data_IF_785155595464
#
_entry.id   IF_785155595464
#
_cell.length_a   1.000
_cell.length_b   1.000
_cell.length_c   1.000
_cell.angle_alpha   90.00
_cell.angle_beta   90.00
_cell.angle_gamma   90.00
#
_symmetry.space_group_name_H-M   'P 1'
#
loop_
_entity.id
_entity.type
_entity.pdbx_description
1 polymer ?
#
# COMPACT_ATOMS: atom_id res chain seq x y z
N UNK A 1 -43.92 -3.31 -21.42
CA UNK A 1 -42.89 -2.83 -20.91
C UNK A 1 -43.20 -3.26 -19.43
N UNK A 2 -42.52 -3.67 -19.00
CA UNK A 2 -42.25 -3.69 -17.33
C UNK A 2 -40.71 -2.86 -17.21
N UNK A 3 -41.29 -1.77 -16.09
CA UNK A 3 -39.75 -1.08 -15.59
C UNK A 3 -39.05 -1.62 -14.55
N UNK A 4 -37.45 -1.30 -14.95
CA UNK A 4 -36.23 -1.93 -14.90
C UNK A 4 -36.44 -2.10 -12.79
N UNK A 5 -35.92 -3.45 -12.50
CA UNK A 5 -35.53 -3.44 -11.16
C UNK A 5 -34.72 -2.86 -11.07
N UNK A 6 -34.55 -1.91 -10.16
CA UNK A 6 -33.18 -1.39 -9.92
C UNK A 6 -32.83 -2.64 -8.50
N UNK A 7 -31.84 -3.97 -8.96
CA UNK A 7 -31.28 -4.27 -8.27
C UNK A 7 -30.33 -3.22 -7.31
N UNK A 8 -30.70 -2.60 -6.25
CA UNK A 8 -29.62 -1.60 -5.17
C UNK A 8 -28.37 -2.74 -4.30
N UNK A 9 -27.26 -3.27 -5.17
CA UNK A 9 -26.89 -3.60 -4.20
C UNK A 9 -26.28 -3.14 -2.79
N UNK A 10 -26.85 -3.77 -1.84
CA UNK A 10 -26.50 -3.10 -0.38
C UNK A 10 -25.33 -3.15 -0.14
N UNK A 11 -24.70 -2.34 0.48
CA UNK A 11 -23.42 -2.64 0.46
C UNK A 11 -23.02 -3.34 1.57
N UNK A 12 -21.92 -4.23 1.47
CA UNK A 12 -21.41 -5.30 2.38
C UNK A 12 -20.79 -4.70 3.52
N UNK A 13 -21.65 -4.88 4.51
CA UNK A 13 -20.67 -3.72 6.09
C UNK A 13 -19.51 -3.96 6.43
N UNK A 14 -18.51 -3.37 5.89
CA UNK A 14 -17.69 -3.66 6.62
C UNK A 14 -17.40 -2.94 7.69
N UNK A 15 -17.44 -3.49 8.45
CA UNK A 15 -17.06 -2.58 10.10
C UNK A 15 -16.00 -2.07 9.78
N UNK A 16 -17.02 -0.41 10.47
CA UNK A 16 -17.42 0.95 10.16
C UNK A 16 -16.35 1.12 11.78
N UNK A 17 -15.16 1.50 12.04
CA UNK A 17 -14.07 1.39 12.95
C UNK A 17 -14.34 2.46 13.94
N UNK A 18 -15.68 2.21 14.63
CA UNK A 18 -15.96 3.27 15.74
C UNK A 18 -16.94 2.72 17.12
N UNK A 19 -17.25 1.58 16.39
CA UNK A 19 -18.41 0.65 17.96
C UNK A 19 -17.21 -0.02 18.94
N UNK A 20 -16.90 -0.28 19.78
CA UNK A 20 -16.07 -0.73 20.39
C UNK A 20 -17.38 -2.02 20.23
N UNK A 21 -16.16 -3.74 19.90
CA UNK A 21 -16.83 -5.02 20.08
C UNK A 21 -17.64 -5.17 21.46
N UNK A 22 -18.95 -5.75 21.02
CA UNK A 22 -20.39 -6.19 22.11
C UNK A 22 -19.08 -7.62 22.49
N UNK A 23 -19.64 -8.12 23.99
CA UNK A 23 -19.08 -9.13 24.36
C UNK A 23 -19.10 -9.79 23.84
N UNK A 24 -20.57 -10.34 23.19
CA UNK A 24 -20.97 -11.11 22.46
C UNK A 24 -20.48 -11.29 21.11
N UNK A 25 -19.93 -10.52 20.20
CA UNK A 25 -19.45 -10.45 19.48
C UNK A 25 -18.26 -10.99 19.41
N UNK A 26 -17.24 -10.90 20.25
CA UNK A 26 -15.94 -11.22 20.77
C UNK A 26 -15.78 -12.78 21.24
N UNK A 27 -17.30 -13.15 21.65
CA UNK A 27 -17.10 -15.14 21.74
C UNK A 27 -17.50 -15.36 20.47
N UNK A 28 -18.42 -14.59 19.57
CA UNK A 28 -18.48 -14.97 18.38
C UNK A 28 -17.30 -15.28 17.48
N UNK A 29 -16.24 -14.28 17.39
CA UNK A 29 -15.12 -14.17 16.68
C UNK A 29 -14.20 -15.07 17.64
N UNK A 30 -14.00 -15.18 18.41
CA UNK A 30 -13.14 -15.82 18.95
C UNK A 30 -13.74 -17.78 18.73
N UNK A 31 -14.71 -17.90 18.26
CA UNK A 31 -15.58 -18.92 18.24
C UNK A 31 -14.74 -19.33 16.97
N UNK A 32 -15.67 -18.29 16.15
CA UNK A 32 -14.51 -18.38 14.63
C UNK A 32 -13.73 -18.60 14.21
N UNK A 33 -12.48 -18.04 15.25
CA UNK A 33 -11.16 -17.65 14.83
C UNK A 33 -11.07 -19.28 15.37
N UNK A 34 -11.06 -19.89 16.70
CA UNK A 34 -11.03 -21.20 17.15
C UNK A 34 -11.11 -22.21 15.93
N UNK A 35 -12.29 -22.11 15.29
CA UNK A 35 -12.98 -23.43 13.99
C UNK A 35 -12.19 -23.30 12.91
N UNK A 36 -11.63 -21.96 12.81
CA UNK A 36 -10.57 -21.38 10.92
C UNK A 36 -8.98 -21.93 11.62
N UNK A 37 -8.46 -21.92 12.65
CA UNK A 37 -7.83 -23.01 13.10
C UNK A 37 -7.52 -24.28 13.38
N UNK A 38 -8.36 -24.67 13.71
CA UNK A 38 -8.91 -25.98 13.16
C UNK A 38 -9.09 -26.44 11.79
N UNK A 39 -9.72 -25.67 11.15
CA UNK A 39 -9.54 -26.11 9.62
C UNK A 39 -8.23 -25.67 8.66
N UNK A 40 -7.78 -24.65 9.23
CA UNK A 40 -6.67 -24.66 8.79
C UNK A 40 -5.10 -25.37 9.22
N UNK A 41 -5.43 -25.94 10.43
CA UNK A 41 -4.91 -27.38 10.79
C UNK A 41 -5.25 -28.46 9.70
N UNK A 42 -5.78 -28.92 9.55
CA UNK A 42 -6.65 -29.96 8.66
C UNK A 42 -5.82 -29.39 6.92
N UNK A 43 -6.02 -28.26 6.57
CA UNK A 43 -5.19 -28.17 5.57
C UNK A 43 -3.93 -28.06 5.28
N UNK A 44 -3.07 -27.80 6.47
CA UNK A 44 -1.61 -27.37 6.43
C UNK A 44 -1.04 -28.96 6.76
N UNK A 45 -2.17 -30.51 6.65
CA UNK A 45 -1.63 -31.26 6.97
C UNK A 45 -1.76 -32.50 5.38
N UNK A 46 -2.72 -31.65 4.78
CA UNK A 46 -3.81 -31.97 3.01
C UNK A 46 -2.16 -31.55 2.28
N UNK A 47 -1.83 -29.72 2.44
CA UNK A 47 -0.41 -29.22 1.94
C UNK A 47 0.50 -30.20 2.21
N UNK A 48 0.94 -30.45 3.07
CA UNK A 48 1.95 -31.46 3.31
C UNK A 48 2.11 -32.54 2.74
N UNK A 49 0.90 -33.02 2.68
CA UNK A 49 0.55 -34.62 1.59
C UNK A 49 0.60 -33.99 0.26
N UNK A 50 0.91 -32.70 -0.21
CA UNK A 50 0.56 -32.10 -1.88
C UNK A 50 -0.33 -32.02 -2.19
N UNK A 51 -1.58 -32.00 -1.45
CA UNK A 51 -3.08 -31.41 -1.79
C UNK A 51 -3.21 -29.60 -1.61
N UNK A 52 -3.29 -28.85 -2.82
CA UNK A 52 -3.52 -27.86 -2.46
C UNK A 52 -5.05 -27.12 -3.31
N UNK A 53 -5.80 -26.41 -2.17
CA UNK A 53 -7.14 -26.37 -3.03
C UNK A 53 -7.11 -25.28 -3.22
N UNK A 54 -6.97 -24.66 -4.33
CA UNK A 54 -6.47 -23.29 -4.88
C UNK A 54 -8.51 -22.64 -4.94
N UNK A 55 -8.58 -21.66 -4.45
CA UNK A 55 -9.82 -20.82 -4.54
C UNK A 55 -10.52 -20.35 -6.39
N UNK A 56 -9.49 -20.58 -7.07
CA UNK A 56 -9.81 -19.95 -8.59
C UNK A 56 -8.35 -21.12 -9.34
N UNK A 57 -8.86 -22.29 -9.32
CA UNK A 57 -7.56 -23.24 -9.63
C UNK A 57 -7.31 -22.88 -11.32
N UNK A 58 -8.56 -22.06 -12.17
CA UNK A 58 -7.22 -21.73 -13.67
C UNK A 58 -6.93 -20.64 -13.68
N UNK A 59 -7.03 -19.76 -12.66
CA UNK A 59 -6.09 -18.72 -12.54
C UNK A 59 -5.21 -18.49 -12.22
N UNK A 60 -5.09 -19.63 -10.45
CA UNK A 60 -3.83 -19.29 -9.39
C UNK A 60 -2.97 -20.81 -9.72
N UNK A 61 -3.20 -21.59 -10.85
CA UNK A 61 -2.65 -22.78 -11.12
C UNK A 61 -1.69 -22.52 -12.05
N UNK A 62 -1.86 -21.79 -13.12
CA UNK A 62 -0.55 -21.48 -14.17
C UNK A 62 0.58 -20.61 -13.63
N UNK A 63 0.05 -19.85 -12.48
CA UNK A 63 0.45 -18.61 -12.41
C UNK A 63 1.42 -19.19 -11.15
N UNK A 64 1.12 -20.14 -10.14
CA UNK A 64 1.50 -20.63 -8.77
C UNK A 64 1.99 -21.89 -8.47
N UNK A 65 1.22 -22.25 -9.57
CA UNK A 65 1.65 -24.02 -9.18
C UNK A 65 3.14 -24.69 -9.36
N UNK A 66 3.79 -23.35 -10.37
CA UNK A 66 5.38 -23.89 -10.49
C UNK A 66 6.53 -23.59 -9.48
N UNK A 67 5.95 -22.94 -8.42
CA UNK A 67 6.35 -22.27 -6.98
C UNK A 67 5.69 -23.20 -6.02
N UNK A 68 4.90 -24.04 -5.94
CA UNK A 68 3.97 -25.03 -4.94
C UNK A 68 5.03 -26.43 -5.19
N UNK A 69 5.74 -26.93 -5.83
CA UNK A 69 5.80 -27.90 -5.76
C UNK A 69 6.98 -28.25 -5.10
N UNK A 70 7.60 -27.77 -3.84
CA UNK A 70 8.33 -27.85 -2.97
C UNK A 70 7.85 -28.03 -1.87
N UNK A 71 8.20 -28.88 -1.33
CA UNK A 71 7.31 -29.41 0.44
C UNK A 71 7.51 -27.87 1.22
N UNK A 72 6.16 -27.41 1.14
CA UNK A 72 6.29 -26.70 2.30
C UNK A 72 7.10 -26.92 3.75
N UNK A 73 8.31 -26.41 4.01
CA UNK A 73 8.97 -26.30 5.04
C UNK A 73 8.99 -25.14 5.55
N UNK A 74 9.15 -25.59 7.39
CA UNK A 74 8.96 -24.47 7.91
C UNK A 74 10.29 -23.40 8.04
N UNK A 75 10.08 -22.12 7.31
CA UNK A 75 10.98 -21.41 7.13
C UNK A 75 11.59 -20.84 8.38
N UNK A 76 12.48 -21.52 9.05
CA UNK A 76 13.13 -20.91 9.81
C UNK A 76 14.04 -19.50 9.03
N UNK A 77 13.56 -18.44 9.66
CA UNK A 77 13.69 -17.12 8.83
C UNK A 77 14.90 -16.73 9.86
N UNK A 78 16.37 -16.88 9.85
CA UNK A 78 17.19 -16.43 10.75
C UNK A 78 17.20 -15.02 10.90
N UNK A 79 16.86 -15.03 12.86
CA UNK A 79 16.66 -13.42 12.55
C UNK A 79 18.28 -12.84 12.37
N UNK A 80 17.96 -11.03 11.03
CA UNK A 80 18.85 -10.83 10.73
C UNK A 80 19.84 -10.75 11.95
N UNK A 81 21.13 -11.26 11.44
CA UNK A 81 22.24 -10.93 12.19
C UNK A 81 22.21 -9.44 12.08
N UNK A 82 22.80 -8.95 13.63
CA UNK A 82 22.85 -7.12 13.20
C UNK A 82 22.91 -5.97 12.48
N UNK A 83 21.70 -5.70 12.00
CA UNK A 83 21.68 -5.03 10.45
C UNK A 83 22.84 -4.22 10.43
N UNK A 84 23.98 -4.41 9.32
CA UNK A 84 24.16 -3.40 8.65
C UNK A 84 23.68 -1.93 8.98
N UNK A 85 24.19 -1.02 9.42
CA UNK A 85 22.85 0.22 10.26
C UNK A 85 22.24 0.36 8.57
N UNK A 86 20.99 0.36 9.10
CA UNK A 86 20.10 1.17 8.06
C UNK A 86 20.30 2.24 7.78
N UNK A 87 20.58 2.60 6.48
CA UNK A 87 20.38 4.28 6.49
C UNK A 87 19.62 5.02 7.12
N UNK A 88 20.30 5.71 8.20
CA UNK A 88 19.15 6.55 9.04
C UNK A 88 18.24 7.16 8.00
N UNK A 89 16.78 6.85 7.95
CA UNK A 89 15.46 7.60 7.30
C UNK A 89 16.15 9.27 7.85
N UNK A 90 16.36 9.78 6.95
CA UNK A 90 16.26 11.33 6.70
C UNK A 90 15.28 12.02 7.06
N UNK A 91 14.75 12.22 8.14
CA UNK A 91 13.33 12.63 9.04
C UNK A 91 13.89 14.08 8.67
N UNK A 92 14.35 14.97 9.13
CA UNK A 92 15.22 16.41 8.81
C UNK A 92 14.90 16.90 7.55
N UNK A 93 14.94 16.05 6.56
CA UNK A 93 15.06 16.15 5.25
C UNK A 93 13.61 16.48 4.81
N UNK A 94 13.26 15.51 5.06
CA UNK A 94 11.76 15.25 4.83
C UNK A 94 10.56 16.33 5.92
N UNK A 95 11.13 16.60 6.94
CA UNK A 95 10.26 17.87 7.92
C UNK A 95 10.89 19.18 7.06
N UNK A 96 11.56 19.54 6.47
CA UNK A 96 12.20 21.10 5.36
C UNK A 96 11.39 20.84 4.28
N UNK A 97 10.87 20.00 3.62
CA UNK A 97 9.42 19.83 2.67
C UNK A 97 8.07 19.44 2.96
N UNK A 98 7.93 20.24 4.34
CA UNK A 98 6.77 20.50 4.39
C UNK A 98 5.82 21.02 4.61
N UNK A 99 6.56 22.35 3.74
CA UNK A 99 5.86 23.69 2.88
C UNK A 99 5.90 23.46 1.78
N UNK A 100 4.75 23.65 0.79
CA UNK A 100 4.56 24.16 -0.48
C UNK A 100 6.01 24.62 -1.28
N UNK A 101 6.43 24.37 -2.16
CA UNK A 101 7.76 24.64 -2.60
C UNK A 101 7.56 24.98 -4.15
N UNK A 102 8.07 26.34 -4.66
CA UNK A 102 8.27 26.39 -6.27
C UNK A 102 9.37 25.66 -6.88
N UNK A 103 8.53 25.41 -7.99
CA UNK A 103 10.35 24.74 -8.93
C UNK A 103 11.63 25.59 -8.90
N UNK A 104 11.48 26.91 -8.90
CA UNK A 104 12.45 27.94 -9.00
C UNK A 104 13.40 27.57 -8.06
N UNK A 105 12.73 28.14 -6.57
CA UNK A 105 13.09 27.78 -5.21
C UNK A 105 13.94 25.98 -5.00
N UNK A 106 12.85 24.94 -5.45
CA UNK A 106 13.69 23.68 -5.63
C UNK A 106 15.06 23.12 -6.62
N UNK A 107 14.66 23.98 -7.84
CA UNK A 107 16.05 24.20 -8.49
C UNK A 107 17.50 25.10 -8.11
N UNK A 108 17.29 25.59 -7.08
CA UNK A 108 18.07 26.22 -6.62
C UNK A 108 18.87 25.55 -5.38
N UNK A 109 17.49 24.77 -4.67
CA UNK A 109 18.89 23.87 -3.49
C UNK A 109 19.54 22.76 -3.84
N UNK A 110 19.72 22.46 -5.19
CA UNK A 110 20.51 21.44 -5.85
C UNK A 110 21.87 22.15 -6.16
N UNK A 111 23.32 21.30 -5.65
CA UNK A 111 24.13 21.91 -6.55
C UNK A 111 24.63 22.01 -7.97
N UNK A 112 25.34 23.23 -8.29
CA UNK A 112 25.47 23.45 -9.62
C UNK A 112 24.79 24.68 -10.12
N UNK A 113 25.26 25.20 -11.13
CA UNK A 113 24.33 26.46 -11.90
C UNK A 113 22.77 26.70 -11.92
N UNK A 114 21.99 27.57 -11.02
CA UNK A 114 20.92 27.44 -11.52
C UNK A 114 20.32 27.93 -12.89
N UNK A 115 19.90 27.54 -13.63
CA UNK A 115 19.84 28.12 -15.24
C UNK A 115 18.12 27.79 -15.51
N UNK A 116 17.70 28.80 -16.84
CA UNK A 116 16.29 28.60 -17.20
C UNK A 116 16.07 27.15 -17.39
N UNK A 117 16.67 26.47 -18.26
CA UNK A 117 16.43 24.91 -18.57
C UNK A 117 16.63 24.29 -17.50
N UNK A 118 17.13 24.55 -16.31
CA UNK A 118 17.42 22.96 -15.42
C UNK A 118 16.05 23.41 -14.67
N UNK A 119 15.39 24.77 -14.48
CA UNK A 119 14.09 25.32 -13.62
C UNK A 119 12.70 24.46 -14.75
N UNK A 120 13.25 24.79 -15.98
CA UNK A 120 11.97 23.68 -16.77
C UNK A 120 11.89 22.54 -16.62
N UNK A 121 13.22 22.05 -16.52
CA UNK A 121 13.63 20.60 -16.24
C UNK A 121 12.56 20.27 -15.04
N UNK A 122 12.80 20.60 -13.20
CA UNK A 122 12.28 20.87 -12.20
C UNK A 122 10.86 20.83 -12.18
N UNK A 123 10.63 21.54 -12.92
CA UNK A 123 9.04 21.95 -13.20
C UNK A 123 8.52 20.72 -13.77
N UNK A 124 8.96 19.77 -15.01
CA UNK A 124 8.63 19.08 -15.57
C UNK A 124 8.71 18.26 -14.69
N UNK A 125 9.64 17.49 -14.07
CA UNK A 125 9.28 16.37 -13.14
C UNK A 125 8.85 16.29 -12.15
N UNK A 126 8.32 17.75 -11.21
CA UNK A 126 7.57 17.97 -10.41
C UNK A 126 6.07 17.88 -11.22
N UNK A 127 5.65 18.09 -12.23
CA UNK A 127 4.35 17.85 -12.80
C UNK A 127 4.10 15.76 -13.08
N UNK A 128 5.44 15.50 -13.69
CA UNK A 128 5.10 14.13 -13.62
C UNK A 128 4.97 13.23 -12.63
N UNK A 129 5.68 13.84 -11.31
CA UNK A 129 5.39 13.04 -10.18
C UNK A 129 3.94 13.81 -9.93
N UNK A 130 3.53 14.44 -9.48
CA UNK A 130 2.26 14.74 -9.46
C UNK A 130 1.04 14.26 -10.24
N UNK A 131 1.47 14.04 -11.48
CA UNK A 131 0.38 12.92 -12.11
C UNK A 131 0.42 11.19 -11.40
N UNK A 132 1.40 11.13 -11.10
CA UNK A 132 2.21 10.13 -10.76
C UNK A 132 1.44 9.90 -8.82
N UNK A 133 0.94 11.06 -8.52
CA UNK A 133 0.10 11.19 -7.61
C UNK A 133 1.02 11.23 -6.42
N UNK A 134 2.62 11.31 -6.52
CA UNK A 134 3.77 11.31 -5.72
C UNK A 134 4.23 12.89 -4.96
N UNK A 135 3.32 13.39 -5.71
CA UNK A 135 3.07 14.97 -5.29
C UNK A 135 1.90 15.94 -5.06
N UNK A 136 1.59 16.95 -4.82
CA UNK A 136 -0.02 17.60 -4.80
C UNK A 136 0.57 18.75 -5.41
N UNK A 137 0.11 19.33 -6.39
CA UNK A 137 0.15 20.82 -7.19
C UNK A 137 -0.97 21.66 -6.28
N UNK A 138 -0.44 22.73 -5.69
CA UNK A 138 -1.61 23.98 -5.41
C UNK A 138 -1.55 24.75 -6.00
N UNK A 139 -2.83 25.49 -6.66
CA UNK A 139 -2.92 26.51 -7.29
C UNK A 139 -2.57 28.30 -7.08
N UNK A 140 -3.21 27.59 -5.74
CA UNK A 140 -3.25 29.08 -5.20
C UNK A 140 -1.98 29.36 -4.04
N UNK A 141 -1.08 29.77 -5.08
CA UNK A 141 -0.02 31.15 -4.51
C UNK A 141 -0.60 32.66 -4.77
N UNK A 142 -0.67 33.56 -3.80
CA UNK A 142 -1.03 34.53 -3.69
C UNK A 142 -0.34 35.39 -5.01
N UNK A 143 1.03 34.96 -5.52
CA UNK A 143 1.77 35.32 -7.00
C UNK A 143 1.38 34.81 -8.37
N UNK A 144 0.16 33.92 -8.37
CA UNK A 144 0.04 32.90 -9.30
C UNK A 144 0.96 32.10 -9.93
N UNK A 145 2.08 31.18 -9.02
CA UNK A 145 2.76 30.29 -9.30
C UNK A 145 2.27 29.16 -8.77
N UNK A 146 2.84 28.23 -9.93
CA UNK A 146 2.34 26.73 -9.00
C UNK A 146 3.21 26.25 -8.21
N UNK A 147 3.03 25.65 -6.67
CA UNK A 147 3.68 25.10 -6.12
C UNK A 147 3.07 23.23 -5.65
N UNK A 148 4.60 23.22 -5.09
CA UNK A 148 4.42 21.32 -4.82
C UNK A 148 4.59 21.21 -3.59
N UNK A 149 3.91 20.28 -2.88
CA UNK A 149 4.07 19.50 -1.78
C UNK A 149 3.72 17.83 -1.58
N UNK A 150 4.67 17.50 -0.75
CA UNK A 150 4.06 15.86 -0.80
C UNK A 150 3.37 15.83 0.27
N UNK A 151 1.84 15.10 0.11
CA UNK A 151 1.21 14.91 1.31
C UNK A 151 1.64 13.87 2.34
N UNK A 152 1.78 14.26 3.41
CA UNK A 152 1.96 13.13 4.45
C UNK A 152 0.32 12.25 5.22
#
# INVERSE_FOLDING_TARGET
>A
MPPSGSGGRLPIPYSRPCCPKTPEQEEAEEELLARLVALNRERAEEEQSGTVRWLRPDYQIPKLARKATGRQEEADLPAPEAAAARPAWPREELDRAAAPARAAALSAAFKGRDSAPRRKAVEKALETLAAAGAAQRTADGEDGESRYFIPR
#
